data_IF_829263004998
#
_entry.id   IF_829263004998
#
_cell.length_a   1.000
_cell.length_b   1.000
_cell.length_c   1.000
_cell.angle_alpha   90.00
_cell.angle_beta   90.00
_cell.angle_gamma   90.00
#
_symmetry.space_group_name_H-M   'P 1'
#
loop_
_entity.id
_entity.type
_entity.pdbx_description
1 polymer ?
#
# COMPACT_ATOMS: atom_id res chain seq x y z
N UNK A 1 -6.81 -44.55 -9.54
CA UNK A 1 -6.58 -44.06 -8.35
C UNK A 1 -6.22 -42.56 -8.38
N UNK A 2 -7.03 -41.69 -7.85
CA UNK A 2 -6.09 -40.19 -7.92
C UNK A 2 -5.30 -40.03 -6.70
N UNK A 3 -3.75 -39.25 -7.02
CA UNK A 3 -3.12 -38.71 -5.84
C UNK A 3 -3.57 -38.37 -4.75
N UNK A 4 -3.17 -38.51 -3.81
CA UNK A 4 -3.72 -38.04 -2.10
C UNK A 4 -2.83 -36.59 -2.07
N UNK A 5 -3.56 -35.53 -2.65
CA UNK A 5 -3.74 -34.18 -2.07
C UNK A 5 -2.07 -33.47 -2.39
N UNK A 6 -1.81 -33.48 -3.60
CA UNK A 6 -0.66 -32.12 -3.54
C UNK A 6 -1.30 -30.85 -2.43
N UNK A 7 -0.37 -30.23 -1.87
CA UNK A 7 -0.65 -29.31 -1.21
C UNK A 7 0.02 -28.39 -1.61
N UNK A 8 -1.14 -27.07 -2.09
CA UNK A 8 -1.09 -25.93 -2.82
C UNK A 8 0.33 -25.47 -1.79
N UNK A 9 1.39 -24.56 -2.65
CA UNK A 9 2.31 -24.03 -2.01
C UNK A 9 2.30 -23.47 -0.96
N UNK A 10 0.91 -22.38 -1.05
CA UNK A 10 0.37 -21.80 0.21
C UNK A 10 0.12 -22.94 1.66
N UNK A 11 -0.27 -23.64 1.10
CA UNK A 11 0.04 -24.76 2.63
C UNK A 11 0.78 -24.92 3.52
N UNK A 12 2.49 -24.57 2.81
CA UNK A 12 3.53 -24.65 3.09
C UNK A 12 4.09 -23.26 3.38
N UNK A 13 3.13 -22.25 3.53
CA UNK A 13 3.75 -20.92 3.47
C UNK A 13 3.74 -20.76 4.87
N UNK A 14 5.11 -20.34 5.65
CA UNK A 14 4.75 -20.19 7.38
C UNK A 14 4.77 -18.84 7.09
N UNK A 15 4.22 -18.55 7.67
CA UNK A 15 4.04 -16.88 8.88
C UNK A 15 4.68 -16.54 10.36
N UNK A 16 6.01 -16.55 10.60
CA UNK A 16 6.43 -17.27 11.67
C UNK A 16 6.95 -18.09 11.85
N UNK A 17 6.56 -18.53 13.36
CA UNK A 17 6.14 -19.90 14.00
C UNK A 17 5.03 -20.68 13.51
N UNK A 18 4.08 -20.60 12.55
CA UNK A 18 2.42 -20.71 12.09
C UNK A 18 2.59 -20.77 11.15
N UNK A 19 0.88 -21.71 10.48
CA UNK A 19 1.03 -21.53 9.21
C UNK A 19 0.19 -20.16 8.74
N UNK A 20 0.66 -19.92 7.79
CA UNK A 20 -0.41 -18.83 6.75
C UNK A 20 -1.25 -18.66 6.86
N UNK A 21 -2.28 -17.57 7.32
CA UNK A 21 -4.21 -17.44 6.60
C UNK A 21 -4.15 -16.25 5.94
N UNK A 22 -5.09 -16.48 4.62
CA UNK A 22 -5.22 -16.16 4.10
C UNK A 22 -5.96 -15.20 4.98
N UNK A 23 -5.98 -13.82 4.20
CA UNK A 23 -6.23 -12.68 5.10
C UNK A 23 -7.43 -11.68 3.78
N UNK A 24 -7.17 -11.29 2.76
CA UNK A 24 -7.37 -10.98 1.70
C UNK A 24 -6.88 -10.98 0.48
N UNK A 25 -7.27 -11.41 -0.75
CA UNK A 25 -6.97 -11.55 -2.16
C UNK A 25 -7.39 -10.61 -3.10
N UNK A 26 -6.86 -10.13 -4.05
CA UNK A 26 -7.46 -9.50 -5.33
C UNK A 26 -6.67 -10.00 -6.56
N UNK A 27 -7.47 -10.24 -8.08
CA UNK A 27 -7.16 -10.55 -8.86
C UNK A 27 -6.62 -9.06 -9.75
N UNK A 28 -5.65 -8.74 -10.16
CA UNK A 28 -5.20 -7.68 -10.70
C UNK A 28 -4.81 -8.61 -12.29
N UNK A 29 -5.27 -8.36 -12.88
CA UNK A 29 -5.62 -8.31 -14.73
C UNK A 29 -5.22 -10.35 -14.44
N UNK A 30 -4.46 -10.78 -15.20
CA UNK A 30 -4.30 -12.42 -15.38
C UNK A 30 -3.73 -12.68 -13.82
N UNK A 31 -2.86 -11.87 -12.82
CA UNK A 31 -2.45 -12.72 -11.77
C UNK A 31 -3.11 -12.11 -10.38
N UNK A 32 -3.22 -12.79 -9.16
CA UNK A 32 -3.68 -12.74 -7.97
C UNK A 32 -2.18 -12.04 -7.34
N UNK A 33 -2.60 -11.36 -6.02
CA UNK A 33 -1.90 -10.81 -5.45
C UNK A 33 -2.82 -11.02 -3.73
N UNK A 34 -2.46 -11.60 -2.52
CA UNK A 34 -3.00 -12.25 -1.82
C UNK A 34 -2.03 -11.90 -0.45
N UNK A 35 -2.39 -11.11 0.67
CA UNK A 35 -1.81 -11.11 1.53
C UNK A 35 -2.43 -12.43 2.98
N UNK A 36 -1.43 -12.68 3.44
CA UNK A 36 -0.74 -14.05 4.12
C UNK A 36 -0.60 -13.50 5.49
N UNK A 37 -1.15 -13.89 6.77
CA UNK A 37 -0.17 -13.49 7.74
C UNK A 37 -0.56 -14.62 9.16
N UNK A 38 0.26 -14.45 10.41
CA UNK A 38 0.69 -15.60 11.17
C UNK A 38 0.72 -14.73 12.15
N UNK A 39 1.15 -15.59 13.31
CA UNK A 39 1.90 -14.44 14.27
C UNK A 39 3.14 -14.11 14.68
N UNK A 40 2.77 -12.43 14.32
CA UNK A 40 4.08 -11.57 14.58
C UNK A 40 4.61 -11.51 13.33
N UNK A 41 4.28 -12.07 11.96
CA UNK A 41 4.66 -12.27 10.53
C UNK A 41 4.05 -12.48 9.38
N UNK A 42 3.94 -11.66 8.49
CA UNK A 42 3.06 -11.83 7.34
C UNK A 42 3.86 -11.66 6.07
N UNK A 43 2.97 -12.28 4.71
CA UNK A 43 3.45 -12.61 3.58
C UNK A 43 2.66 -11.62 2.29
N UNK A 44 3.23 -10.71 1.30
CA UNK A 44 2.50 -10.68 0.62
C UNK A 44 2.91 -11.65 -0.54
N UNK A 45 1.89 -12.96 -1.52
CA UNK A 45 2.20 -13.95 -2.26
C UNK A 45 1.50 -13.11 -3.53
N UNK A 46 2.34 -13.67 -4.92
CA UNK A 46 0.92 -12.76 -5.77
C UNK A 46 1.90 -14.51 -6.47
N UNK A 47 0.53 -14.64 -7.67
CA UNK A 47 0.89 -16.03 -8.59
C UNK A 47 -0.28 -15.74 -9.61
N UNK A 48 -0.29 -16.42 -10.59
CA UNK A 48 -0.73 -16.02 -11.97
C UNK A 48 0.41 -16.24 -13.42
N UNK A 49 0.01 -15.72 -14.29
CA UNK A 49 0.87 -15.74 -15.48
C UNK A 49 2.57 -15.13 -15.31
N UNK A 50 2.42 -13.86 -14.22
CA UNK A 50 4.02 -13.34 -13.75
C UNK A 50 4.86 -14.34 -12.71
N UNK A 51 3.90 -15.74 -13.03
CA UNK A 51 4.62 -17.23 -11.55
C UNK A 51 4.53 -16.67 -10.13
N UNK A 52 4.37 -17.53 -9.38
CA UNK A 52 4.08 -17.35 -8.16
C UNK A 52 6.25 -16.10 -7.55
N UNK A 53 5.48 -15.63 -6.82
CA UNK A 53 6.70 -14.69 -5.70
C UNK A 53 5.97 -14.77 -4.12
N UNK A 54 6.79 -14.27 -3.66
CA UNK A 54 6.49 -14.13 -2.11
C UNK A 54 7.55 -12.91 -1.62
N UNK A 55 6.84 -12.55 -1.01
CA UNK A 55 7.32 -10.80 -0.25
C UNK A 55 7.22 -10.65 1.20
N UNK A 56 8.34 -10.39 2.16
CA UNK A 56 7.74 -10.73 3.35
C UNK A 56 7.38 -9.05 3.94
N UNK A 57 6.61 -9.27 4.47
CA UNK A 57 5.10 -7.85 4.58
C UNK A 57 5.58 -7.17 5.71
N UNK A 58 7.03 -6.23 5.27
CA UNK A 58 7.54 -5.56 6.88
C UNK A 58 6.50 -4.66 7.60
N UNK A 59 5.74 -3.93 7.24
CA UNK A 59 4.55 -3.48 8.06
C UNK A 59 3.95 -4.51 9.13
N UNK A 60 3.23 -5.43 8.80
CA UNK A 60 3.14 -6.27 9.85
C UNK A 60 4.17 -7.01 10.64
N UNK A 61 5.57 -7.02 10.39
CA UNK A 61 6.71 -7.33 11.54
C UNK A 61 6.74 -5.70 12.40
N UNK A 62 6.19 -4.54 11.85
CA UNK A 62 6.42 -3.56 12.56
C UNK A 62 5.18 -3.12 13.31
N UNK A 63 4.62 -4.07 13.48
CA UNK A 63 3.08 -4.10 14.55
C UNK A 63 1.72 -3.30 13.61
N UNK A 64 1.64 -3.53 12.70
CA UNK A 64 0.67 -2.60 11.55
C UNK A 64 -0.27 -3.91 12.52
N UNK A 65 -1.87 -3.65 12.09
CA UNK A 65 -2.94 -4.41 11.88
C UNK A 65 -3.30 -4.61 10.48
N UNK A 66 -3.12 -5.76 10.05
CA UNK A 66 -3.39 -6.07 9.12
C UNK A 66 -4.86 -7.10 8.69
N UNK A 67 -5.48 -6.00 7.57
CA UNK A 67 -7.29 -6.99 7.92
C UNK A 67 -7.77 -6.79 6.58
N UNK A 68 -8.82 -7.16 6.36
CA UNK A 68 -9.89 -7.21 4.35
C UNK A 68 -9.43 -5.85 3.65
N UNK A 69 -9.14 -4.62 4.31
CA UNK A 69 -8.99 -3.72 3.97
C UNK A 69 -7.51 -3.22 3.69
N UNK A 70 -6.58 -4.05 3.89
CA UNK A 70 -5.44 -3.68 3.70
C UNK A 70 -4.41 -3.57 2.47
N UNK A 71 -5.50 -4.25 1.76
CA UNK A 71 -5.12 -4.39 0.28
C UNK A 71 -5.66 -3.51 -0.92
N UNK A 72 -5.33 -3.02 -1.74
CA UNK A 72 -5.78 -1.90 -2.57
C UNK A 72 -4.71 -2.29 -4.38
N UNK A 73 -5.55 -3.05 -5.24
CA UNK A 73 -4.57 -3.15 -6.62
C UNK A 73 -5.69 -2.34 -7.10
N UNK A 74 -4.42 -1.91 -8.60
CA UNK A 74 -5.14 -1.06 -9.68
C UNK A 74 -4.58 -2.03 -10.86
N UNK A 75 -4.85 -2.73 -11.45
CA UNK A 75 -5.03 -3.26 -12.61
C UNK A 75 -4.66 -2.65 -13.73
N UNK A 76 -3.43 -2.33 -14.64
CA UNK A 76 -2.98 -1.44 -15.70
C UNK A 76 -2.21 -1.95 -16.56
N UNK A 77 -1.42 -1.32 -17.31
CA UNK A 77 -0.47 -1.66 -17.85
C UNK A 77 1.41 -2.21 -17.21
N UNK A 78 1.11 -0.98 -15.97
CA UNK A 78 1.89 -0.85 -14.85
C UNK A 78 0.77 -1.15 -13.91
N UNK A 79 0.60 -2.40 -13.19
CA UNK A 79 -0.36 -2.70 -12.16
C UNK A 79 0.49 -2.59 -10.58
N UNK A 80 -0.67 -1.98 -10.07
CA UNK A 80 0.25 -0.94 -8.67
C UNK A 80 -0.90 -1.98 -7.61
N UNK A 81 0.05 -2.24 -6.23
CA UNK A 81 -0.57 -3.09 -5.21
C UNK A 81 -0.08 -2.21 -4.20
N UNK A 82 -0.82 -1.56 -3.05
CA UNK A 82 -0.60 -0.81 -1.83
C UNK A 82 -1.00 -2.18 -0.60
N UNK A 83 0.14 -2.61 -0.10
CA UNK A 83 -0.17 -3.06 1.27
C UNK A 83 -0.63 -2.17 2.39
N UNK A 84 -1.53 -1.61 2.98
CA UNK A 84 -1.49 -0.95 4.44
C UNK A 84 -1.57 -1.56 5.40
N UNK A 85 -1.59 -0.60 6.86
CA UNK A 85 -2.27 -1.00 8.14
C UNK A 85 -1.67 -0.29 9.28
N UNK A 86 -2.90 0.08 10.07
CA UNK A 86 -2.60 1.07 11.11
C UNK A 86 -1.93 0.87 12.24
N UNK A 87 -0.63 1.47 12.81
CA UNK A 87 -0.08 1.18 14.01
C UNK A 87 -0.01 2.87 14.66
N UNK A 88 -0.49 2.58 16.10
CA UNK A 88 0.05 3.75 16.72
C UNK A 88 -0.57 4.82 16.39
N UNK A 89 -1.59 4.75 15.41
CA UNK A 89 -2.68 6.30 15.00
C UNK A 89 -1.73 6.63 13.85
N UNK A 90 -0.98 5.96 13.28
CA UNK A 90 -0.59 5.95 11.44
C UNK A 90 -1.13 4.81 10.26
N UNK A 91 -0.75 4.69 9.22
CA UNK A 91 -0.93 4.12 8.31
C UNK A 91 0.35 3.74 7.35
N UNK A 92 0.84 2.62 7.83
CA UNK A 92 1.91 2.48 7.50
C UNK A 92 1.66 1.57 5.66
N UNK A 93 2.63 1.63 4.85
CA UNK A 93 2.09 0.83 3.70
C UNK A 93 3.32 0.34 2.96
N UNK A 94 3.51 -0.52 2.16
CA UNK A 94 4.23 -0.54 0.76
C UNK A 94 3.41 -1.05 -0.21
N UNK A 95 4.48 -1.04 -1.38
CA UNK A 95 4.08 -0.94 -2.80
C UNK A 95 4.81 -2.25 -3.70
N UNK A 96 3.57 -3.03 -4.03
CA UNK A 96 4.13 -3.58 -5.49
C UNK A 96 4.13 -3.46 -7.07
N UNK A 97 4.64 -3.54 -7.72
CA UNK A 97 4.53 -2.85 -8.68
C UNK A 97 4.85 -4.21 -9.69
N UNK A 98 4.03 -4.20 -10.56
CA UNK A 98 4.13 -5.28 -12.00
C UNK A 98 4.01 -4.47 -13.32
N UNK A 99 5.67 -4.93 -13.59
CA UNK A 99 6.32 -4.35 -14.98
C UNK A 99 6.74 -5.16 -15.84
N UNK A 100 6.13 -5.43 -17.39
CA UNK A 100 7.06 -5.92 -17.76
C UNK A 100 6.94 -7.63 -17.40
N UNK A 101 5.40 -8.38 -16.94
CA UNK A 101 5.32 -9.64 -16.42
C UNK A 101 6.02 -9.97 -14.95
N UNK A 102 6.73 -9.13 -14.30
CA UNK A 102 7.15 -9.49 -13.24
C UNK A 102 6.99 -8.42 -11.64
N UNK A 103 6.50 -8.72 -10.84
CA UNK A 103 6.43 -8.18 -9.43
C UNK A 103 7.19 -8.29 -8.73
N UNK A 104 7.39 -6.65 -8.17
CA UNK A 104 9.02 -5.97 -7.88
C UNK A 104 8.20 -4.97 -6.74
N UNK A 105 9.24 -4.93 -5.38
CA UNK A 105 8.70 -3.67 -4.26
C UNK A 105 9.50 -2.71 -4.41
N UNK A 106 8.23 -1.77 -4.06
CA UNK A 106 8.79 -0.47 -4.02
C UNK A 106 9.97 0.16 -2.76
N UNK A 107 10.77 0.20 -2.62
CA UNK A 107 12.07 0.71 -2.18
C UNK A 107 12.00 0.94 -0.78
N UNK A 108 10.78 1.98 -0.50
CA UNK A 108 10.89 2.40 0.99
C UNK A 108 8.57 2.12 1.72
N UNK A 109 8.89 1.68 2.44
CA UNK A 109 7.68 1.66 3.53
C UNK A 109 6.75 3.45 3.36
N UNK A 110 6.07 3.62 2.83
CA UNK A 110 4.81 4.93 2.98
C UNK A 110 4.64 4.75 4.58
N UNK A 111 4.42 6.39 5.05
CA UNK A 111 4.20 6.25 6.27
C UNK A 111 2.74 7.46 6.25
N UNK A 112 1.42 7.41 6.68
CA UNK A 112 0.31 8.37 6.74
C UNK A 112 0.27 8.58 8.05
N UNK A 113 0.63 10.18 8.28
CA UNK A 113 0.62 10.23 9.81
C UNK A 113 -1.17 10.84 10.29
N UNK A 114 -1.58 10.92 9.20
CA UNK A 114 -3.40 10.78 9.38
C UNK A 114 -4.39 10.07 8.52
N UNK A 115 -3.80 8.92 8.98
CA UNK A 115 -4.57 7.54 8.90
C UNK A 115 -5.35 7.48 7.56
N UNK A 116 -4.49 7.89 6.39
CA UNK A 116 -4.96 7.93 5.25
C UNK A 116 -3.77 8.02 4.39
N UNK A 117 -3.75 6.34 3.81
CA UNK A 117 -2.84 5.95 2.60
C UNK A 117 -3.49 5.49 1.86
N UNK A 118 -3.75 5.60 0.12
CA UNK A 118 -4.49 4.96 -0.28
C UNK A 118 -3.68 5.16 -2.19
N UNK A 119 -4.48 4.51 -3.29
CA UNK A 119 -3.72 4.70 -4.61
C UNK A 119 -4.69 5.06 -5.30
N UNK A 120 -4.28 5.95 -5.67
CA UNK A 120 -4.95 7.04 -7.44
C UNK A 120 -3.71 7.53 -8.40
N UNK A 121 -4.00 7.64 -9.09
CA UNK A 121 -3.53 7.67 -10.62
C UNK A 121 -3.55 9.58 -10.32
N UNK A 122 -2.61 10.08 -9.74
CA UNK A 122 -2.68 11.94 -9.29
C UNK A 122 -2.16 12.51 -10.49
N UNK A 123 -1.32 12.04 -10.98
CA UNK A 123 -0.46 13.02 -12.30
C UNK A 123 -0.81 12.91 -13.48
N UNK A 124 -1.89 11.41 -14.22
CA UNK A 124 -2.58 11.03 -15.10
C UNK A 124 -1.64 10.49 -15.91
N UNK A 125 -0.81 10.13 -15.42
CA UNK A 125 -0.03 8.88 -16.40
C UNK A 125 -0.35 7.37 -16.70
N UNK A 126 -1.36 6.92 -15.80
CA UNK A 126 -2.03 5.62 -16.00
C UNK A 126 -1.57 4.48 -15.18
N UNK A 127 -0.05 5.59 -14.26
CA UNK A 127 0.10 4.47 -13.12
C UNK A 127 -0.59 4.71 -11.89
N UNK A 128 -0.95 3.89 -10.69
CA UNK A 128 -1.44 4.35 -9.52
C UNK A 128 -0.35 5.06 -9.01
N UNK A 129 -0.42 6.10 -8.00
CA UNK A 129 0.00 6.74 -7.09
C UNK A 129 -0.03 6.42 -5.49
N UNK A 130 0.77 6.78 -5.02
CA UNK A 130 0.31 6.46 -3.33
C UNK A 130 -0.11 7.91 -3.02
N UNK A 131 -1.16 8.31 -2.17
CA UNK A 131 -1.15 9.23 -1.59
C UNK A 131 -1.16 8.80 -0.07
N UNK A 132 -0.82 9.88 0.15
CA UNK A 132 -0.31 9.80 2.24
C UNK A 132 -0.62 11.07 2.42
N UNK A 133 -1.65 11.09 3.72
CA UNK A 133 -2.41 12.13 4.39
C UNK A 133 -1.26 12.23 5.47
N UNK A 134 -1.05 13.33 5.55
CA UNK A 134 0.47 13.86 6.66
C UNK A 134 -0.32 15.16 7.79
N UNK A 135 0.02 14.84 8.36
CA UNK A 135 0.17 15.77 9.54
C UNK A 135 1.37 17.15 9.82
N UNK A 136 0.61 18.24 9.69
CA UNK A 136 1.82 19.67 9.47
C UNK A 136 1.85 19.74 11.10
N UNK A 137 2.83 18.83 11.85
CA UNK A 137 3.34 19.19 13.21
C UNK A 137 4.38 20.74 12.60
N UNK A 138 4.40 22.23 13.40
CA UNK A 138 5.17 22.63 14.22
C UNK A 138 5.73 22.23 15.33
N UNK A 139 7.14 21.97 15.51
CA UNK A 139 7.74 21.82 16.98
C UNK A 139 6.89 22.82 17.90
N UNK A 140 6.43 22.28 18.91
CA UNK A 140 6.29 22.71 20.30
C UNK A 140 4.34 23.49 19.77
N UNK A 141 3.92 23.50 18.73
CA UNK A 141 2.77 23.95 19.68
C UNK A 141 1.12 23.07 18.15
N UNK A 142 0.95 22.48 17.17
CA UNK A 142 -0.03 22.56 16.64
C UNK A 142 -0.24 20.88 15.60
N UNK A 143 -0.67 19.87 15.80
CA UNK A 143 -0.47 18.94 14.97
C UNK A 143 -1.98 18.68 14.21
N UNK A 144 -3.10 19.95 14.10
CA UNK A 144 -4.35 19.73 13.74
C UNK A 144 -4.64 20.33 12.23
N UNK A 145 -3.38 20.11 11.60
CA UNK A 145 -3.23 21.00 10.02
C UNK A 145 -2.66 19.03 9.10
N UNK A 146 -3.11 19.73 8.27
CA UNK A 146 -3.34 18.37 7.24
C UNK A 146 -2.40 18.89 5.79
N UNK A 147 -2.20 17.83 4.82
CA UNK A 147 -1.57 17.71 3.79
C UNK A 147 -1.78 16.48 3.42
N UNK A 148 -1.98 16.45 2.15
CA UNK A 148 -1.50 15.09 1.54
C UNK A 148 -0.05 15.43 0.46
N UNK A 149 0.17 14.15 0.85
CA UNK A 149 1.51 13.64 -0.01
C UNK A 149 1.35 12.99 -1.24
N UNK A 150 2.21 12.83 -2.20
CA UNK A 150 2.18 11.91 -3.47
C UNK A 150 3.24 11.99 -3.57
N UNK A 151 3.33 10.27 -4.07
CA UNK A 151 4.55 9.69 -4.11
C UNK A 151 4.27 8.83 -5.68
N UNK A 152 5.12 8.84 -6.90
CA UNK A 152 4.78 7.98 -7.60
C UNK A 152 5.56 6.56 -7.47
N UNK A 153 5.18 5.35 -7.57
CA UNK A 153 5.44 3.88 -7.12
C UNK A 153 6.79 3.28 -7.91
N UNK A 154 7.66 4.25 -8.97
CA UNK A 154 8.84 4.13 -9.15
C UNK A 154 9.32 4.96 -8.77
N UNK A 155 9.36 5.46 -7.54
CA UNK A 155 10.42 6.19 -7.01
C UNK A 155 10.14 7.46 -6.55
N UNK A 156 10.18 8.47 -5.79
CA UNK A 156 9.89 9.83 -5.63
C UNK A 156 8.59 10.54 -5.39
N UNK A 157 8.94 11.94 -4.52
CA UNK A 157 7.62 12.69 -4.43
C UNK A 157 7.07 13.38 -5.52
N UNK A 158 5.81 13.09 -5.84
CA UNK A 158 5.42 14.06 -6.91
C UNK A 158 5.40 15.39 -6.48
N UNK A 159 4.70 15.61 -5.07
CA UNK A 159 4.69 16.86 -4.03
C UNK A 159 3.29 16.64 -3.28
N UNK A 160 2.93 17.67 -2.55
CA UNK A 160 2.09 18.43 -1.54
C UNK A 160 1.09 18.73 -1.81
N UNK A 161 -0.16 19.21 -1.70
CA UNK A 161 -0.91 19.48 -1.85
C UNK A 161 -1.04 20.72 -0.95
N UNK A 162 -2.17 22.00 -0.67
CA UNK A 162 -1.50 23.25 0.50
C UNK A 162 -2.06 22.65 1.70
N UNK A 163 -1.36 22.84 3.10
CA UNK A 163 -1.50 22.71 4.39
C UNK A 163 -3.16 23.42 4.68
N UNK A 164 -3.75 22.36 5.11
CA UNK A 164 -5.28 22.93 5.54
C UNK A 164 -5.73 22.32 7.00
N UNK A 165 -6.44 23.23 7.46
CA UNK A 165 -6.85 22.90 9.14
C UNK A 165 -7.54 21.92 9.37
N UNK A 166 -8.45 21.56 8.27
CA UNK A 166 -9.33 20.94 8.52
C UNK A 166 -9.18 19.67 7.71
N UNK A 167 -9.25 18.39 8.17
CA UNK A 167 -8.93 17.18 6.70
C UNK A 167 -10.04 17.52 6.06
N UNK A 168 -11.28 17.77 6.33
CA UNK A 168 -12.53 17.37 5.23
C UNK A 168 -12.41 18.77 4.30
N UNK A 169 -10.93 19.79 4.31
CA UNK A 169 -10.57 20.63 3.38
C UNK A 169 -9.61 20.19 2.15
N UNK A 170 -9.17 19.00 2.59
CA UNK A 170 -8.14 18.21 1.49
C UNK A 170 -9.00 17.95 0.28
N UNK A 171 -8.36 18.66 -1.05
CA UNK A 171 -8.48 17.71 -2.17
C UNK A 171 -9.17 16.33 -2.32
N UNK A 172 -10.62 16.08 -2.48
CA UNK A 172 -11.01 15.37 -2.76
C UNK A 172 -11.71 14.03 -1.85
N UNK A 173 -11.89 15.12 -0.69
CA UNK A 173 -12.25 13.98 0.67
C UNK A 173 -13.71 13.44 0.56
N UNK A 174 -13.86 12.47 1.15
CA UNK A 174 -12.96 11.54 2.72
C UNK A 174 -12.20 11.00 1.55
N UNK A 175 -12.33 10.49 0.13
CA UNK A 175 -10.97 9.77 -0.90
C UNK A 175 -9.51 10.09 -1.04
N UNK A 176 -9.55 11.48 -0.56
CA UNK A 176 -8.17 12.17 -0.82
C UNK A 176 -7.57 12.43 -2.24
N UNK A 177 -8.04 12.61 -3.19
CA UNK A 177 -7.64 12.56 -4.70
C UNK A 177 -7.23 14.05 -4.88
N UNK A 178 -6.35 14.35 -4.93
CA UNK A 178 -5.52 15.92 -5.44
C UNK A 178 -5.35 15.74 -6.89
N UNK A 179 -5.75 16.82 -7.82
CA UNK A 179 -5.26 17.08 -8.84
C UNK A 179 -3.99 17.76 -9.19
N UNK A 180 -3.23 17.32 -10.30
CA UNK A 180 -1.67 17.40 -10.37
C UNK A 180 -1.53 19.05 -10.18
N UNK A 181 -2.16 19.92 -10.42
CA UNK A 181 -2.30 21.46 -10.28
C UNK A 181 -2.52 21.93 -8.72
N UNK A 182 -2.81 21.19 -7.64
CA UNK A 182 -2.84 21.34 -6.25
C UNK A 182 -1.26 21.16 -5.85
N UNK A 183 -0.36 20.20 -6.73
CA UNK A 183 0.58 19.68 -5.88
C UNK A 183 1.94 20.80 -6.18
N UNK A 184 2.46 21.14 -4.96
CA UNK A 184 3.78 21.49 -4.76
C UNK A 184 4.98 20.91 -4.23
N UNK A 185 6.26 21.53 -4.64
CA UNK A 185 7.64 21.01 -3.90
C UNK A 185 6.83 20.98 -2.27
N UNK A 186 6.98 19.79 -1.36
CA UNK A 186 6.95 19.56 -0.37
C UNK A 186 8.14 20.36 0.48
N UNK A 187 7.25 20.64 1.74
CA UNK A 187 8.24 21.53 2.79
C UNK A 187 8.78 22.75 2.00
N UNK A 188 8.06 23.55 1.52
CA UNK A 188 8.28 24.85 0.52
C UNK A 188 7.21 26.18 1.69
#
# INVERSE_FOLDING_TARGET
>A
MPDPGAATPQDELRCGATACRSVVKQEVGVDSVELVVGEGAGRIWTSGASGPNVFELTIASSGARIDGSSLQCVDAEVAVCLVRGEVGGEVLGEVLVRRSGAWTRAQVPYVASGAYLALHDVDQDAVADVVAVQRACKVDADCGRWFAQVFSPAGGELGCTPVVREAESLPGWPTVTPDPSDLRQCGA
#
